data_IF_887034264396
#
_entry.id   IF_887034264396
#
_cell.length_a   1.000
_cell.length_b   1.000
_cell.length_c   1.000
_cell.angle_alpha   90.00
_cell.angle_beta   90.00
_cell.angle_gamma   90.00
#
_symmetry.space_group_name_H-M   'P 1'
#
loop_
_entity.id
_entity.type
_entity.pdbx_description
1 polymer ?
#
# COMPACT_ATOMS: atom_id res chain seq x y z
N UNK A 1 -25.34 -8.83 -18.70
CA UNK A 1 -24.25 -7.96 -18.61
C UNK A 1 -24.23 -6.92 -17.86
N UNK A 2 -23.65 -6.59 -16.70
CA UNK A 2 -24.01 -5.60 -15.78
C UNK A 2 -23.11 -4.39 -16.66
N UNK A 3 -22.08 -4.59 -17.41
CA UNK A 3 -21.16 -3.34 -17.86
C UNK A 3 -21.05 -4.13 -19.56
N UNK A 4 -20.71 -3.07 -20.59
CA UNK A 4 -20.14 -3.49 -21.62
C UNK A 4 -19.40 -2.89 -21.94
N UNK A 5 -17.77 -2.73 -21.90
CA UNK A 5 -16.96 -1.69 -22.63
C UNK A 5 -16.40 -2.17 -23.90
N UNK A 6 -17.31 -1.16 -25.06
CA UNK A 6 -16.97 -1.35 -26.28
C UNK A 6 -16.19 -0.72 -27.08
N UNK A 7 -15.43 -1.37 -28.13
CA UNK A 7 -14.46 -1.23 -29.36
C UNK A 7 -12.58 -0.28 -28.36
N UNK A 8 -12.64 -1.31 -27.12
CA UNK A 8 -11.70 -1.01 -26.19
C UNK A 8 -10.01 -1.34 -26.85
N UNK A 9 -8.88 -0.63 -27.03
CA UNK A 9 -7.77 -0.89 -26.95
C UNK A 9 -7.06 -1.36 -25.75
N UNK A 10 -6.82 -2.82 -25.90
CA UNK A 10 -5.97 -3.49 -25.10
C UNK A 10 -4.08 -2.76 -25.08
N UNK A 11 -3.91 -3.72 -23.47
CA UNK A 11 -1.96 -2.90 -23.38
C UNK A 11 -1.63 -4.04 -24.62
N UNK A 12 -1.98 -5.41 -25.09
CA UNK A 12 -1.36 -6.27 -25.47
C UNK A 12 -1.36 -6.01 -27.49
N UNK A 13 -1.74 -5.05 -27.72
CA UNK A 13 -1.94 -4.19 -28.85
C UNK A 13 -3.35 -5.16 -29.72
N UNK A 14 -4.33 -5.29 -29.06
CA UNK A 14 -5.45 -5.54 -29.40
C UNK A 14 -6.18 -4.61 -29.95
N UNK A 15 -7.07 -4.11 -30.68
CA UNK A 15 -7.87 -2.96 -31.28
C UNK A 15 -9.46 -3.14 -31.24
N UNK A 16 -10.56 -2.73 -30.41
CA UNK A 16 -11.56 -2.51 -31.16
C UNK A 16 -12.56 -3.87 -30.17
N UNK A 17 -11.83 -4.01 -29.26
CA UNK A 17 -12.42 -5.48 -28.23
C UNK A 17 -13.61 -5.14 -27.50
N UNK A 18 -14.63 -6.14 -27.60
CA UNK A 18 -15.54 -5.32 -26.23
C UNK A 18 -15.51 -6.37 -25.42
N UNK A 19 -15.62 -5.71 -24.08
CA UNK A 19 -15.05 -6.35 -22.56
C UNK A 19 -16.63 -6.64 -21.99
N UNK A 20 -17.08 -7.42 -21.84
CA UNK A 20 -18.28 -7.98 -21.04
C UNK A 20 -18.08 -8.52 -19.72
N UNK A 21 -18.90 -7.54 -18.80
CA UNK A 21 -18.26 -7.39 -17.53
C UNK A 21 -20.08 -8.33 -16.76
N UNK A 22 -19.55 -9.41 -15.59
CA UNK A 22 -20.89 -9.57 -15.10
C UNK A 22 -20.87 -10.56 -13.73
N UNK A 23 -21.38 -9.64 -12.48
CA UNK A 23 -21.14 -10.06 -10.95
C UNK A 23 -19.51 -10.01 -10.68
N UNK A 24 -19.04 -8.80 -11.43
CA UNK A 24 -18.14 -7.91 -10.96
C UNK A 24 -16.83 -8.85 -12.11
N UNK A 25 -16.85 -9.39 -12.72
CA UNK A 25 -15.59 -10.35 -13.23
C UNK A 25 -15.99 -10.24 -14.75
N UNK A 26 -14.69 -10.16 -15.73
CA UNK A 26 -14.64 -10.17 -16.84
C UNK A 26 -15.30 -11.23 -17.68
N UNK A 27 -16.65 -11.26 -18.17
CA UNK A 27 -17.35 -12.95 -18.51
C UNK A 27 -17.36 -12.88 -19.88
N UNK A 28 -16.30 -12.24 -20.97
CA UNK A 28 -16.31 -11.91 -22.61
C UNK A 28 -15.32 -11.10 -22.75
N UNK A 29 -14.76 -11.41 -23.91
CA UNK A 29 -13.68 -10.54 -24.31
C UNK A 29 -13.33 -10.83 -25.63
N UNK A 30 -14.13 -9.99 -26.80
CA UNK A 30 -14.01 -10.51 -28.14
C UNK A 30 -14.14 -9.37 -28.80
N UNK A 31 -14.00 -9.35 -30.32
CA UNK A 31 -14.31 -8.71 -31.27
C UNK A 31 -15.45 -8.31 -31.69
N UNK A 32 -16.70 -8.98 -31.16
CA UNK A 32 -17.69 -8.33 -31.52
C UNK A 32 -19.06 -9.03 -29.88
N UNK A 33 -20.00 -8.12 -29.47
CA UNK A 33 -20.74 -8.50 -28.51
C UNK A 33 -22.08 -8.24 -28.83
N UNK A 34 -22.91 -9.09 -29.06
CA UNK A 34 -24.15 -8.64 -28.84
C UNK A 34 -25.44 -8.84 -28.25
N UNK A 35 -24.49 -8.82 -26.65
CA UNK A 35 -25.29 -9.16 -25.29
C UNK A 35 -25.70 -7.84 -25.23
N UNK A 36 -26.69 -7.38 -24.40
CA UNK A 36 -27.57 -6.24 -23.83
C UNK A 36 -26.11 -6.29 -22.75
N UNK A 37 -26.13 -5.03 -21.78
CA UNK A 37 -25.97 -4.79 -20.34
C UNK A 37 -26.68 -3.89 -19.83
N UNK A 38 -26.77 -3.30 -18.51
CA UNK A 38 -27.43 -2.51 -17.74
C UNK A 38 -26.82 -0.97 -17.80
N UNK A 39 -25.50 -0.95 -17.90
CA UNK A 39 -24.72 0.14 -18.66
C UNK A 39 -23.27 -0.72 -19.58
N UNK A 40 -22.89 0.71 -20.25
CA UNK A 40 -22.35 0.03 -21.76
C UNK A 40 -21.40 1.94 -21.83
N UNK A 41 -20.27 1.40 -21.99
CA UNK A 41 -18.98 2.63 -22.13
C UNK A 41 -18.86 2.30 -23.86
N UNK A 42 -18.27 3.36 -24.31
CA UNK A 42 -17.85 3.51 -26.03
C UNK A 42 -16.73 3.79 -25.29
N UNK A 43 -15.34 3.06 -25.68
CA UNK A 43 -13.77 3.22 -25.46
C UNK A 43 -13.02 3.27 -26.77
N UNK A 44 -13.54 3.67 -27.69
CA UNK A 44 -13.20 4.30 -29.03
C UNK A 44 -12.37 5.25 -28.92
N UNK A 45 -10.91 4.70 -29.67
CA UNK A 45 -9.83 5.09 -29.36
C UNK A 45 -9.00 5.35 -27.86
N UNK A 46 -9.65 4.97 -27.05
CA UNK A 46 -9.13 5.03 -25.67
C UNK A 46 -8.48 3.41 -25.09
N UNK A 47 -7.26 3.40 -24.45
CA UNK A 47 -6.94 2.44 -23.73
C UNK A 47 -7.39 1.84 -22.64
N UNK A 48 -7.55 0.52 -22.63
CA UNK A 48 -8.43 -0.05 -21.59
C UNK A 48 -7.26 -1.03 -20.56
N UNK A 49 -6.89 -0.88 -19.71
CA UNK A 49 -6.28 -1.79 -19.14
C UNK A 49 -6.47 -2.11 -17.52
N UNK A 50 -5.76 -3.10 -16.94
CA UNK A 50 -5.66 -3.28 -15.24
C UNK A 50 -5.80 -2.03 -15.05
N UNK A 51 -6.16 -1.93 -13.66
CA UNK A 51 -5.74 -0.71 -12.72
C UNK A 51 -3.99 -0.76 -12.01
N UNK A 52 -3.85 0.17 -11.94
CA UNK A 52 -2.02 0.28 -11.72
C UNK A 52 -2.04 -0.55 -9.95
N UNK A 53 -1.35 -0.75 -9.74
CA UNK A 53 -0.38 -0.78 -8.30
C UNK A 53 0.35 -0.12 -7.80
N UNK A 54 0.47 0.39 -6.66
CA UNK A 54 1.59 0.83 -5.95
C UNK A 54 2.07 -0.52 -5.25
N UNK A 55 3.20 -0.60 -5.38
CA UNK A 55 3.84 -1.96 -4.73
C UNK A 55 4.90 -1.48 -3.20
N UNK A 56 4.60 -0.36 -3.37
CA UNK A 56 5.70 0.21 -2.21
C UNK A 56 5.23 1.60 -2.29
N UNK A 57 4.58 2.17 -0.88
CA UNK A 57 4.28 2.81 -0.07
C UNK A 57 4.60 3.23 1.12
N UNK A 58 4.82 4.69 1.66
CA UNK A 58 4.41 4.71 3.35
C UNK A 58 2.92 5.67 3.31
N UNK A 59 1.84 5.48 3.73
CA UNK A 59 0.81 5.97 4.07
C UNK A 59 0.78 6.54 4.93
N UNK A 60 1.51 6.39 5.98
CA UNK A 60 1.37 7.02 7.17
C UNK A 60 2.30 8.07 7.09
N UNK A 61 3.13 8.20 6.49
CA UNK A 61 3.58 9.84 6.33
C UNK A 61 3.16 10.65 4.97
N UNK A 62 1.89 9.88 4.39
CA UNK A 62 1.11 10.60 3.63
C UNK A 62 0.71 12.05 3.44
N UNK A 63 0.60 13.01 2.70
CA UNK A 63 0.18 14.34 2.90
C UNK A 63 0.38 15.00 4.33
N UNK A 64 1.76 14.88 4.47
CA UNK A 64 2.25 15.10 5.78
C UNK A 64 3.35 16.54 5.17
N UNK A 65 3.37 17.47 4.41
CA UNK A 65 4.36 17.83 3.51
C UNK A 65 3.87 19.44 4.68
N UNK A 66 5.67 19.96 5.13
CA UNK A 66 5.12 21.18 5.91
C UNK A 66 5.29 20.61 7.41
N UNK A 67 5.04 19.40 7.83
CA UNK A 67 4.75 18.97 9.29
C UNK A 67 6.00 18.42 9.44
N UNK A 68 6.69 18.18 10.62
CA UNK A 68 6.16 19.81 11.92
C UNK A 68 7.34 20.96 11.01
N UNK A 69 7.66 20.77 9.79
CA UNK A 69 8.17 21.80 9.07
C UNK A 69 8.66 21.38 7.97
N UNK A 70 9.38 22.24 6.63
CA UNK A 70 9.92 21.58 5.57
C UNK A 70 11.10 20.80 5.63
N UNK A 71 11.21 20.21 4.76
CA UNK A 71 12.41 19.43 4.68
C UNK A 71 13.31 20.49 4.06
N UNK A 72 14.27 21.09 4.07
CA UNK A 72 15.32 22.20 3.61
C UNK A 72 16.19 21.37 3.14
N UNK A 73 16.97 20.38 2.96
CA UNK A 73 18.12 19.88 2.32
C UNK A 73 17.89 19.23 1.22
N UNK A 74 16.35 19.14 1.05
CA UNK A 74 16.30 17.80 0.16
C UNK A 74 16.40 16.31 0.05
N UNK A 75 16.86 15.80 1.36
CA UNK A 75 17.19 14.48 1.02
C UNK A 75 16.56 13.83 1.95
N UNK A 76 16.91 12.18 1.88
CA UNK A 76 16.01 11.20 2.39
C UNK A 76 16.01 11.10 4.30
N UNK A 77 17.49 11.23 4.29
CA UNK A 77 17.83 11.26 5.87
C UNK A 77 16.84 12.37 6.71
N UNK A 78 17.06 13.83 6.13
CA UNK A 78 16.36 14.49 6.67
C UNK A 78 14.58 14.46 6.58
N UNK A 79 14.09 13.37 5.43
CA UNK A 79 12.76 13.32 5.79
C UNK A 79 12.43 12.31 6.97
N UNK A 80 13.22 11.32 7.06
CA UNK A 80 13.39 10.29 8.44
C UNK A 80 13.47 11.42 9.67
N UNK A 81 14.74 12.38 9.96
CA UNK A 81 14.18 13.34 11.23
C UNK A 81 12.97 13.69 10.94
N UNK A 82 12.56 14.63 10.07
CA UNK A 82 11.12 15.15 10.27
C UNK A 82 9.79 13.73 10.33
N UNK A 83 10.38 12.92 10.08
CA UNK A 83 9.32 11.66 10.23
C UNK A 83 9.27 11.52 11.99
N UNK A 84 10.52 10.88 12.21
CA UNK A 84 11.18 11.07 13.62
C UNK A 84 10.20 12.51 14.94
N UNK A 85 10.43 13.66 14.09
CA UNK A 85 10.01 14.56 14.94
C UNK A 85 8.62 15.08 14.99
N UNK A 86 7.63 14.81 13.47
CA UNK A 86 6.69 14.24 13.95
C UNK A 86 5.51 13.30 14.91
N UNK A 87 6.43 11.83 14.70
CA UNK A 87 5.85 10.93 15.35
C UNK A 87 4.78 11.30 16.84
N UNK A 88 5.29 12.05 17.87
CA UNK A 88 5.26 12.31 19.16
C UNK A 88 3.79 13.31 18.70
N UNK A 89 3.36 13.75 17.44
CA UNK A 89 2.18 14.30 17.63
C UNK A 89 1.51 13.73 16.74
N UNK A 90 1.18 12.72 16.24
CA UNK A 90 0.70 12.02 15.48
C UNK A 90 -0.68 11.40 16.85
N UNK A 91 -1.63 11.31 15.73
CA UNK A 91 -2.94 10.55 16.31
C UNK A 91 -3.37 9.81 15.56
N UNK A 92 -4.00 8.45 15.62
CA UNK A 92 -5.11 7.94 14.84
C UNK A 92 -6.05 8.54 13.73
N UNK A 93 -7.17 9.76 14.41
CA UNK A 93 -7.90 10.07 13.42
C UNK A 93 -7.08 11.30 12.56
N UNK A 94 -6.05 11.82 12.87
CA UNK A 94 -4.76 12.62 11.95
C UNK A 94 -4.49 12.35 10.18
N UNK A 95 -3.55 10.74 10.97
CA UNK A 95 -3.43 9.50 10.01
C UNK A 95 -4.59 9.36 9.16
N UNK A 96 -5.66 8.81 9.70
CA UNK A 96 -6.80 8.46 9.09
C UNK A 96 -7.40 9.15 8.06
N UNK A 97 -7.50 10.61 8.29
CA UNK A 97 -7.76 11.35 7.43
C UNK A 97 -6.87 11.30 6.22
N UNK A 98 -5.77 12.12 6.50
CA UNK A 98 -4.65 11.86 5.46
C UNK A 98 -5.07 10.94 4.66
N UNK A 99 -4.67 9.59 5.20
CA UNK A 99 -5.13 8.37 4.46
C UNK A 99 -6.15 7.55 3.68
N UNK A 100 -7.13 8.47 4.04
CA UNK A 100 -8.52 8.71 3.84
C UNK A 100 -8.40 9.08 2.24
N UNK A 101 -8.36 10.58 2.49
CA UNK A 101 -7.07 11.24 1.29
C UNK A 101 -6.71 10.98 -0.02
N UNK A 102 -5.75 10.19 1.02
CA UNK A 102 -4.66 9.47 -0.26
C UNK A 102 -5.67 8.86 -1.25
N UNK A 103 -6.20 7.94 -0.26
CA UNK A 103 -7.11 7.06 -1.05
C UNK A 103 -7.85 7.11 -2.08
N UNK A 104 -8.95 8.18 -2.08
CA UNK A 104 -9.59 8.94 -3.03
C UNK A 104 -8.82 9.27 -4.36
N UNK A 105 -7.28 10.20 -3.84
CA UNK A 105 -6.74 10.68 -5.05
C UNK A 105 -5.45 9.45 -5.75
N UNK A 106 -5.61 8.19 -4.93
CA UNK A 106 -5.16 7.33 -5.25
C UNK A 106 -6.03 6.03 -6.70
N UNK A 107 -7.29 6.48 -6.36
CA UNK A 107 -8.32 5.95 -7.57
C UNK A 107 -9.02 7.00 -8.64
N UNK A 108 -9.18 8.14 -8.14
CA UNK A 108 -9.34 8.89 -8.92
C UNK A 108 -8.32 8.97 -10.09
N UNK A 109 -7.01 8.42 -9.93
CA UNK A 109 -6.00 8.58 -10.85
C UNK A 109 -5.88 6.69 -11.26
N UNK A 110 -6.87 5.95 -11.31
CA UNK A 110 -6.99 4.81 -11.52
C UNK A 110 -5.69 3.28 -10.80
N UNK A 111 -5.47 3.74 -9.24
CA UNK A 111 -4.67 3.15 -8.53
C UNK A 111 -5.51 2.58 -7.68
N UNK A 112 -5.51 1.07 -7.85
CA UNK A 112 -6.56 0.13 -7.29
C UNK A 112 -5.89 -0.70 -6.12
N UNK A 113 -4.71 -0.87 -6.50
CA UNK A 113 -3.77 -1.40 -4.83
C UNK A 113 -2.90 -1.00 -4.52
N UNK A 114 -2.83 -0.78 -3.57
CA UNK A 114 -1.11 -0.39 -2.57
C UNK A 114 -0.84 -1.48 -1.79
N UNK A 115 0.70 -1.03 -1.29
CA UNK A 115 1.67 -2.24 -0.57
C UNK A 115 1.83 -0.77 0.39
N UNK A 116 1.49 -0.74 1.43
CA UNK A 116 2.25 0.31 2.59
C UNK A 116 2.92 -0.49 3.34
N UNK A 117 4.08 0.54 3.51
CA UNK A 117 5.03 -0.01 4.71
C UNK A 117 4.91 0.97 6.04
N UNK A 118 4.19 0.24 6.94
CA UNK A 118 3.95 0.82 8.50
C UNK A 118 5.01 1.16 9.72
N UNK A 119 4.84 2.26 9.80
CA UNK A 119 6.21 2.51 10.98
C UNK A 119 5.99 1.60 12.48
N UNK A 120 6.24 0.91 12.64
CA UNK A 120 6.18 -0.20 14.03
C UNK A 120 7.10 0.14 15.21
N UNK A 121 7.85 1.24 14.76
CA UNK A 121 8.83 2.07 15.87
C UNK A 121 8.30 2.83 16.60
N UNK A 122 6.82 3.12 16.49
CA UNK A 122 6.28 3.81 17.63
C UNK A 122 5.70 3.18 18.33
N UNK A 123 6.03 3.03 19.91
CA UNK A 123 5.35 1.79 20.92
C UNK A 123 3.63 2.08 20.87
N UNK A 124 3.37 2.74 20.52
CA UNK A 124 1.90 3.10 20.36
C UNK A 124 1.18 2.36 19.65
N UNK A 125 1.72 2.40 18.40
CA UNK A 125 1.47 1.87 17.43
C UNK A 125 0.16 2.36 16.68
N UNK A 126 0.24 3.65 16.80
CA UNK A 126 -0.80 4.44 16.62
C UNK A 126 -1.12 4.60 14.32
N UNK A 127 -0.17 4.20 13.60
CA UNK A 127 -0.04 4.34 12.37
C UNK A 127 -0.66 3.01 11.80
N UNK A 128 -0.19 1.88 12.62
CA UNK A 128 -0.99 0.57 12.68
C UNK A 128 -2.34 0.36 12.79
N UNK A 129 -2.86 1.37 13.54
CA UNK A 129 -4.25 1.15 14.18
C UNK A 129 -4.79 1.50 13.53
N UNK A 130 -4.58 2.83 12.76
CA UNK A 130 -5.17 3.89 11.87
C UNK A 130 -5.42 3.19 10.36
N UNK A 131 -3.99 2.50 9.73
CA UNK A 131 -4.45 2.00 8.46
C UNK A 131 -4.81 0.75 8.51
N UNK A 132 -4.98 -0.02 9.37
CA UNK A 132 -6.05 -1.25 9.68
C UNK A 132 -7.69 -0.55 9.52
N UNK A 133 -8.21 0.60 9.89
CA UNK A 133 -9.09 0.95 9.91
C UNK A 133 -9.35 1.40 8.42
N UNK A 134 -8.35 1.86 8.19
CA UNK A 134 -8.75 2.58 6.46
C UNK A 134 -8.92 1.55 5.77
N UNK A 135 -8.31 0.63 6.13
CA UNK A 135 -7.84 -1.18 5.44
C UNK A 135 -9.46 -1.26 5.08
N UNK A 136 -10.19 -1.40 6.41
CA UNK A 136 -11.47 -2.09 6.48
C UNK A 136 -12.62 -0.82 5.30
N UNK A 137 -12.09 0.39 5.52
CA UNK A 137 -13.24 1.44 5.03
C UNK A 137 -12.86 1.14 3.73
N UNK A 138 -11.97 1.14 3.19
CA UNK A 138 -12.12 1.14 1.61
C UNK A 138 -11.83 -0.42 0.91
N UNK A 139 -11.69 -1.57 1.83
CA UNK A 139 -11.85 -2.99 1.19
C UNK A 139 -12.98 -3.20 -0.33
N UNK A 140 -14.14 -1.65 -0.20
CA UNK A 140 -14.86 -2.10 -1.23
C UNK A 140 -14.65 -1.31 -2.56
N UNK A 141 -13.69 -0.80 -2.96
CA UNK A 141 -12.63 -0.30 -3.95
C UNK A 141 -11.26 0.00 -4.03
N UNK A 142 -10.54 -0.65 -2.96
CA UNK A 142 -8.97 -0.46 -2.99
C UNK A 142 -8.78 -1.27 -2.22
N UNK A 143 -7.59 -2.36 -3.14
CA UNK A 143 -7.01 -3.64 -2.26
C UNK A 143 -5.40 -2.50 -1.36
N UNK A 144 -5.62 -2.59 0.14
CA UNK A 144 -4.90 -1.91 0.90
C UNK A 144 -3.82 -3.38 1.48
N UNK A 145 -2.65 -3.61 1.20
CA UNK A 145 -1.89 -4.41 2.01
C UNK A 145 -0.40 -3.55 2.67
N UNK A 146 -0.56 -4.27 4.26
CA UNK A 146 0.17 -3.52 5.05
C UNK A 146 1.06 -4.27 5.35
N UNK A 147 2.33 -3.49 5.31
CA UNK A 147 4.07 -4.23 5.69
C UNK A 147 3.93 -3.84 7.10
N UNK A 148 4.38 -4.44 8.25
CA UNK A 148 4.94 -3.92 9.46
C UNK A 148 6.08 -3.52 9.19
N UNK A 149 6.75 -2.65 9.44
CA UNK A 149 7.88 -1.98 8.65
C UNK A 149 8.71 -1.52 10.14
N UNK A 150 9.81 -1.87 10.76
CA UNK A 150 11.15 -1.57 11.32
C UNK A 150 11.81 -0.18 10.94
N UNK A 151 10.77 1.26 11.02
CA UNK A 151 11.66 2.41 10.30
C UNK A 151 13.07 2.65 10.81
N UNK A 152 13.10 2.44 11.96
CA UNK A 152 14.07 2.96 12.78
C UNK A 152 15.56 1.53 12.60
N UNK A 153 15.18 0.36 12.29
CA UNK A 153 15.87 -0.73 12.59
C UNK A 153 15.21 -1.74 13.22
N UNK A 154 15.72 -2.83 12.61
CA UNK A 154 14.88 -3.93 13.82
C UNK A 154 15.53 -4.21 15.64
N UNK A 155 16.97 -4.32 15.04
CA UNK A 155 18.10 -4.11 16.24
C UNK A 155 18.39 -3.02 16.68
N UNK A 156 17.87 -2.03 16.04
CA UNK A 156 18.63 -0.78 17.06
C UNK A 156 18.03 -0.35 18.31
N UNK A 157 16.55 -0.75 18.45
CA UNK A 157 15.55 -0.17 19.31
C UNK A 157 15.36 -1.88 20.02
N UNK A 158 15.62 -2.50 20.97
CA UNK A 158 15.05 -3.72 21.96
C UNK A 158 13.41 -4.02 21.29
N UNK A 159 12.98 -2.84 22.00
CA UNK A 159 11.55 -3.22 21.92
C UNK A 159 10.54 -3.59 20.50
N UNK A 160 11.26 -3.13 19.62
CA UNK A 160 10.63 -3.07 17.89
C UNK A 160 10.33 -4.27 17.45
N UNK A 161 11.09 -5.54 18.11
CA UNK A 161 10.83 -7.07 17.74
C UNK A 161 9.69 -7.18 18.15
N UNK A 162 8.85 -6.50 19.61
CA UNK A 162 7.98 -6.94 20.08
C UNK A 162 6.65 -5.93 19.77
N UNK A 163 7.48 -4.95 19.09
CA UNK A 163 5.65 -4.08 18.33
C UNK A 163 5.75 -4.55 16.66
N UNK A 164 6.42 -5.34 16.42
CA UNK A 164 6.64 -5.75 15.03
C UNK A 164 5.57 -6.66 14.87
N UNK A 165 5.82 -7.89 15.96
CA UNK A 165 5.05 -8.80 16.62
C UNK A 165 3.18 -8.54 16.90
N UNK A 166 3.01 -7.74 17.63
CA UNK A 166 2.12 -7.20 17.96
C UNK A 166 1.67 -6.18 16.82
N UNK A 167 1.98 -5.88 15.59
CA UNK A 167 1.38 -5.41 14.50
C UNK A 167 0.70 -6.55 13.98
N UNK A 168 1.81 -7.58 13.43
CA UNK A 168 1.41 -9.04 12.76
C UNK A 168 0.06 -9.81 13.89
N UNK A 169 0.37 -9.73 14.86
CA UNK A 169 -1.00 -9.89 15.81
C UNK A 169 -2.36 -9.51 15.26
N UNK A 170 -2.63 -8.00 15.44
CA UNK A 170 -3.48 -7.35 14.63
C UNK A 170 -3.90 -7.15 13.20
N UNK A 171 -2.98 -7.92 12.75
CA UNK A 171 -3.56 -8.38 11.17
C UNK A 171 -2.90 -7.52 9.98
N UNK A 172 -1.62 -6.72 10.43
CA UNK A 172 -0.65 -6.88 9.63
C UNK A 172 -0.28 -7.47 8.01
N UNK A 173 -0.01 -7.41 7.05
CA UNK A 173 -0.22 -8.62 6.35
C UNK A 173 1.14 -9.40 6.05
N UNK A 174 2.42 -8.26 6.12
CA UNK A 174 3.48 -8.59 5.41
C UNK A 174 5.01 -8.23 6.69
N UNK A 175 5.41 -9.28 6.36
CA UNK A 175 7.14 -8.89 7.96
C UNK A 175 7.71 -7.71 6.87
N UNK A 176 7.62 -6.72 7.26
CA UNK A 176 9.06 -5.69 6.77
C UNK A 176 10.45 -5.43 7.43
N UNK A 177 10.98 -5.03 6.41
CA UNK A 177 12.43 -5.04 7.37
C UNK A 177 13.44 -3.49 6.53
N UNK A 178 14.48 -3.28 7.06
CA UNK A 178 15.18 -2.01 6.69
C UNK A 178 16.94 -2.45 6.94
N UNK A 179 17.40 -3.58 7.01
CA UNK A 179 18.37 -4.71 6.39
C UNK A 179 20.02 -3.34 6.60
N UNK A 180 19.90 -2.88 5.67
CA UNK A 180 21.03 -1.67 5.39
C UNK A 180 20.91 -0.22 6.33
N UNK A 181 19.82 -0.26 7.50
CA UNK A 181 19.71 0.70 8.34
C UNK A 181 20.35 0.36 9.88
N UNK A 182 20.50 -0.89 10.00
CA UNK A 182 21.12 -1.42 10.93
C UNK A 182 22.36 -1.21 11.43
N UNK A 183 23.00 -0.95 12.70
CA UNK A 183 24.09 -0.54 12.79
C UNK A 183 25.88 -1.41 12.00
N UNK A 184 25.92 -2.26 11.71
CA UNK A 184 26.62 -3.22 11.38
C UNK A 184 25.81 -3.69 10.22
N UNK A 185 26.94 -4.32 9.30
CA UNK A 185 26.32 -5.10 8.03
C UNK A 185 25.63 -6.90 8.55
N UNK A 186 26.65 -6.74 9.74
CA UNK A 186 26.48 -8.46 10.42
C UNK A 186 24.96 -8.29 11.28
N UNK A 187 24.37 -7.04 11.93
CA UNK A 187 23.28 -6.80 12.16
C UNK A 187 21.80 -6.56 11.11
N UNK A 188 22.13 -6.49 9.82
CA UNK A 188 21.32 -6.61 8.77
C UNK A 188 21.39 -7.70 8.76
N UNK A 189 22.42 -8.86 8.03
CA UNK A 189 22.40 -9.89 7.54
C UNK A 189 20.91 -10.89 8.28
N UNK A 190 21.44 -10.17 10.30
CA UNK A 190 20.69 -11.12 11.24
C UNK A 190 19.40 -10.46 11.12
N UNK A 191 18.95 -9.39 10.73
CA UNK A 191 17.77 -8.94 10.92
C UNK A 191 17.20 -9.88 9.65
N UNK A 192 17.55 -10.01 8.56
CA UNK A 192 16.91 -10.44 7.34
C UNK A 192 16.41 -11.70 7.78
N UNK A 193 17.45 -12.74 8.58
CA UNK A 193 17.52 -14.02 8.60
C UNK A 193 16.43 -14.23 10.06
N UNK A 194 16.47 -13.07 10.93
CA UNK A 194 15.16 -13.18 11.83
C UNK A 194 13.98 -12.94 11.37
N UNK A 195 13.13 -11.86 10.60
CA UNK A 195 12.61 -11.65 9.80
C UNK A 195 11.70 -12.60 8.98
N UNK A 196 12.95 -12.63 8.06
CA UNK A 196 12.01 -14.55 7.17
C UNK A 196 11.67 -15.19 7.66
N UNK A 197 12.29 -15.48 9.23
CA UNK A 197 11.79 -16.95 10.26
C UNK A 197 10.50 -16.12 10.48
N UNK A 198 10.34 -15.39 11.10
CA UNK A 198 9.03 -14.59 11.50
C UNK A 198 8.26 -14.82 10.80
N UNK A 199 8.28 -14.40 9.55
CA UNK A 199 6.93 -14.43 8.39
C UNK A 199 7.01 -15.99 7.71
N UNK A 200 8.18 -16.36 8.38
CA UNK A 200 7.89 -18.42 7.70
C UNK A 200 7.19 -19.05 8.89
N UNK A 201 7.50 -18.69 9.57
CA UNK A 201 6.04 -19.39 11.42
C UNK A 201 5.07 -19.05 11.19
N UNK A 202 4.76 -17.55 10.64
CA UNK A 202 3.17 -17.05 10.83
C UNK A 202 2.75 -17.48 9.15
N UNK A 203 3.24 -17.73 8.35
CA UNK A 203 2.79 -18.23 6.70
C UNK A 203 2.76 -16.92 5.88
N UNK A 204 3.20 -15.77 6.35
CA UNK A 204 3.44 -14.48 5.78
C UNK A 204 4.82 -14.23 5.00
N UNK A 205 4.29 -13.12 3.84
CA UNK A 205 5.59 -12.64 3.09
C UNK A 205 6.24 -11.72 3.43
N UNK A 206 7.51 -11.12 2.96
CA UNK A 206 8.62 -10.39 3.40
C UNK A 206 8.26 -9.82 2.31
N UNK A 207 9.18 -8.18 2.72
CA UNK A 207 9.29 -7.34 1.88
C UNK A 207 10.40 -5.98 2.92
N UNK A 208 11.59 -5.99 2.11
CA UNK A 208 12.54 -5.25 2.79
C UNK A 208 12.83 -4.12 1.76
N UNK A 209 13.38 -3.09 2.17
CA UNK A 209 14.07 -1.95 1.75
C UNK A 209 15.46 -1.95 1.67
#
# INVERSE_FOLDING_TARGET
MDLIIRNANLPDGRVGIYIGIKDGKIAALEVALTAKAEKEIDASGYLVSPPFVDAHFHMDATLSLGQPRLNQSGTLLEGIALWGELKPHLTVEAIKERDLRYCDLAVARGLLAIRSHVDVCDPRLLAVDALLEVKKEVASYLDLQLVAFPQDGYFRTPEVAKLLENALDRGVDVVGGIPHFERTMDEGKKSVEVLCRIAAERGLRVDMH
#
